data_IF_219447536545
#
_entry.id   IF_219447536545
#
_cell.length_a   1.000
_cell.length_b   1.000
_cell.length_c   1.000
_cell.angle_alpha   90.00
_cell.angle_beta   90.00
_cell.angle_gamma   90.00
#
_symmetry.space_group_name_H-M   'P 1'
#
loop_
_entity.id
_entity.type
_entity.pdbx_description
1 polymer ?
#
# COMPACT_ATOMS: atom_id res chain seq x y z
N UNK A 1 -37.48 8.82 -14.32
CA UNK A 1 -36.77 8.20 -13.36
C UNK A 1 -35.83 9.01 -12.60
N UNK A 2 -35.31 9.70 -11.95
CA UNK A 2 -34.00 10.25 -11.20
C UNK A 2 -32.67 8.99 -10.84
N UNK A 3 -31.39 9.32 -11.83
CA UNK A 3 -30.64 8.02 -10.94
C UNK A 3 -30.26 8.42 -9.22
N UNK A 4 -30.58 7.47 -8.38
CA UNK A 4 -29.63 7.26 -7.57
C UNK A 4 -28.76 8.30 -7.30
N UNK A 5 -28.36 9.31 -6.45
CA UNK A 5 -27.20 10.14 -6.07
C UNK A 5 -25.93 9.27 -6.25
N UNK A 6 -24.82 9.05 -6.88
CA UNK A 6 -23.91 7.95 -6.86
C UNK A 6 -22.65 8.37 -5.25
N UNK A 7 -22.99 7.12 -4.52
CA UNK A 7 -22.29 7.19 -3.10
C UNK A 7 -20.62 6.41 -3.57
N UNK A 8 -19.88 7.23 -2.94
CA UNK A 8 -18.41 6.45 -3.13
C UNK A 8 -18.74 5.27 -3.27
N UNK A 9 -18.44 3.86 -3.86
CA UNK A 9 -18.51 2.18 -3.72
C UNK A 9 -17.90 1.63 -2.84
N UNK A 10 -17.95 1.13 -1.74
CA UNK A 10 -17.06 0.86 -0.40
C UNK A 10 -16.59 -0.41 -1.63
N UNK A 11 -15.49 -0.71 -1.29
CA UNK A 11 -14.46 -2.10 -1.73
C UNK A 11 -14.88 -2.87 -0.34
N UNK A 12 -15.56 -4.00 -0.54
CA UNK A 12 -15.92 -4.87 0.12
C UNK A 12 -14.68 -5.79 1.24
N UNK A 13 -14.95 -5.55 2.44
CA UNK A 13 -13.61 -6.05 3.02
C UNK A 13 -13.73 -7.28 2.93
N UNK A 14 -12.44 -7.92 2.85
CA UNK A 14 -12.61 -9.49 2.97
C UNK A 14 -11.87 -9.82 3.77
N UNK A 15 -12.72 -10.90 5.19
CA UNK A 15 -11.88 -11.31 5.94
C UNK A 15 -11.76 -12.91 5.51
N UNK A 16 -10.72 -13.38 4.83
CA UNK A 16 -9.97 -14.74 5.25
C UNK A 16 -10.39 -15.27 6.66
N UNK A 17 -10.38 -16.70 6.66
CA UNK A 17 -10.48 -17.17 7.93
C UNK A 17 -9.31 -17.23 8.25
N UNK A 18 -9.29 -17.50 9.81
CA UNK A 18 -7.41 -17.37 10.89
C UNK A 18 -6.96 -16.16 10.93
N UNK A 19 -5.95 -16.63 11.57
CA UNK A 19 -5.41 -15.41 12.49
C UNK A 19 -4.17 -14.72 11.51
N UNK A 20 -4.51 -14.90 9.53
CA UNK A 20 -4.23 -13.97 8.80
C UNK A 20 -2.35 -14.12 9.54
N UNK A 21 -1.45 -13.29 8.18
CA UNK A 21 0.13 -13.90 8.49
C UNK A 21 1.03 -13.36 9.36
N UNK A 22 1.76 -14.27 10.45
CA UNK A 22 2.60 -13.89 11.11
C UNK A 22 3.41 -12.14 10.91
N UNK A 23 3.90 -11.89 11.61
CA UNK A 23 4.90 -10.51 11.60
C UNK A 23 6.53 -11.58 10.70
N UNK A 24 7.13 -12.18 10.93
CA UNK A 24 8.28 -13.13 10.72
C UNK A 24 8.05 -13.39 9.60
N UNK A 25 7.07 -14.32 8.50
CA UNK A 25 6.85 -14.34 7.35
C UNK A 25 7.30 -13.12 6.44
N UNK A 26 6.11 -12.57 7.20
CA UNK A 26 5.93 -10.91 6.84
C UNK A 26 7.32 -9.90 6.68
N UNK A 27 8.19 -10.36 7.27
CA UNK A 27 9.57 -10.50 7.46
C UNK A 27 10.21 -10.60 6.05
N UNK A 28 10.10 -12.03 6.02
CA UNK A 28 10.76 -12.84 4.75
C UNK A 28 10.41 -12.58 3.59
N UNK A 29 8.98 -12.23 3.52
CA UNK A 29 8.24 -11.68 2.03
C UNK A 29 9.10 -10.44 1.83
N UNK A 30 9.16 -9.78 2.51
CA UNK A 30 10.02 -8.50 2.57
C UNK A 30 11.28 -8.28 2.08
N UNK A 31 12.23 -9.32 2.69
CA UNK A 31 13.40 -9.50 2.43
C UNK A 31 13.42 -10.39 0.69
N UNK A 32 12.66 -11.37 0.25
CA UNK A 32 12.44 -11.66 -0.65
C UNK A 32 11.94 -10.81 -2.16
N UNK A 33 11.31 -9.58 -1.57
CA UNK A 33 10.86 -8.89 -2.75
C UNK A 33 12.25 -7.80 -2.91
N UNK A 34 13.00 -7.60 -1.73
CA UNK A 34 14.19 -6.90 -1.77
C UNK A 34 15.22 -7.13 -2.52
N UNK A 35 15.09 -8.94 -2.34
CA UNK A 35 16.62 -9.90 -3.17
C UNK A 35 16.02 -9.92 -4.62
N UNK A 36 14.43 -9.94 -4.91
CA UNK A 36 13.75 -9.12 -6.49
C UNK A 36 14.42 -8.04 -7.05
N UNK A 37 13.70 -7.15 -6.28
CA UNK A 37 14.02 -5.53 -7.07
C UNK A 37 15.68 -5.26 -7.22
N UNK A 38 16.03 -5.95 -6.52
CA UNK A 38 17.81 -5.97 -6.18
C UNK A 38 18.82 -6.67 -7.89
N UNK A 39 17.94 -7.72 -8.10
CA UNK A 39 18.28 -8.57 -9.35
C UNK A 39 18.76 -10.10 -8.65
N UNK A 40 19.12 -9.72 -7.53
CA UNK A 40 20.44 -10.55 -7.00
C UNK A 40 19.70 -12.14 -6.84
N UNK A 41 17.97 -12.11 -6.91
CA UNK A 41 17.37 -13.07 -7.23
C UNK A 41 17.94 -14.27 -8.22
N UNK A 42 17.47 -13.27 -9.04
CA UNK A 42 17.68 -13.95 -10.57
C UNK A 42 19.50 -13.80 -11.16
N UNK A 43 20.03 -13.44 -10.42
CA UNK A 43 21.58 -14.61 -10.53
C UNK A 43 22.06 -15.27 -10.21
N UNK A 44 21.35 -15.85 -9.26
CA UNK A 44 21.54 -17.15 -8.77
C UNK A 44 20.70 -18.46 -9.50
N UNK A 45 20.60 -19.65 -8.38
CA UNK A 45 20.01 -20.95 -8.85
C UNK A 45 18.64 -20.74 -8.87
N UNK A 46 18.12 -20.72 -9.47
CA UNK A 46 15.88 -20.63 -9.77
C UNK A 46 15.90 -21.88 -9.57
N UNK A 47 14.55 -21.43 -8.93
CA UNK A 47 14.04 -23.18 -8.57
C UNK A 47 13.80 -23.44 -9.91
N UNK A 48 13.31 -24.90 -10.35
CA UNK A 48 12.42 -25.52 -11.58
C UNK A 48 11.31 -24.75 -11.63
N UNK A 49 10.45 -24.59 -10.50
CA UNK A 49 8.88 -24.74 -10.23
C UNK A 49 8.73 -22.94 -11.03
N UNK A 50 9.93 -22.07 -10.76
CA UNK A 50 10.36 -20.72 -11.04
C UNK A 50 10.88 -20.03 -12.59
N UNK A 51 11.75 -21.47 -13.10
CA UNK A 51 12.44 -21.30 -14.19
C UNK A 51 11.88 -21.44 -15.55
N UNK A 52 10.20 -21.16 -15.32
CA UNK A 52 9.68 -20.76 -17.18
C UNK A 52 9.93 -19.62 -17.00
N UNK A 53 10.68 -18.95 -18.69
CA UNK A 53 10.92 -17.75 -18.72
C UNK A 53 9.64 -16.58 -19.02
N UNK A 54 8.63 -16.67 -18.68
CA UNK A 54 7.17 -15.98 -18.79
C UNK A 54 7.00 -15.95 -17.32
N UNK A 55 7.18 -16.57 -16.16
CA UNK A 55 7.08 -15.84 -15.05
C UNK A 55 8.42 -15.71 -14.17
N UNK A 56 9.53 -15.87 -14.78
CA UNK A 56 10.78 -14.69 -14.45
C UNK A 56 10.10 -13.02 -14.87
N UNK A 57 9.83 -13.26 -16.48
CA UNK A 57 9.51 -11.74 -17.46
C UNK A 57 8.72 -10.99 -16.29
N UNK A 58 7.76 -11.48 -16.14
CA UNK A 58 6.15 -11.47 -15.38
C UNK A 58 6.59 -10.48 -14.05
N UNK A 59 7.41 -11.84 -13.29
CA UNK A 59 8.19 -11.13 -11.69
C UNK A 59 8.84 -9.88 -11.87
N UNK A 60 9.77 -10.17 -13.05
CA UNK A 60 10.90 -8.74 -13.22
C UNK A 60 9.65 -7.77 -13.24
N UNK A 61 8.79 -7.60 -14.53
CA UNK A 61 7.62 -6.36 -14.49
C UNK A 61 7.24 -6.16 -13.54
N UNK A 62 6.35 -6.56 -12.57
CA UNK A 62 5.75 -5.81 -11.36
C UNK A 62 6.53 -5.36 -10.69
N UNK A 63 7.64 -6.13 -10.02
CA UNK A 63 8.84 -5.37 -9.50
C UNK A 63 9.14 -3.95 -10.35
N UNK A 64 9.46 -4.05 -11.56
CA UNK A 64 10.08 -2.44 -12.30
C UNK A 64 8.52 -1.58 -11.94
N UNK A 65 7.46 -2.04 -12.51
CA UNK A 65 6.55 -1.13 -12.20
C UNK A 65 6.30 -0.81 -10.89
N UNK A 66 6.30 -1.78 -9.51
CA UNK A 66 6.00 -0.76 -8.60
C UNK A 66 6.98 0.04 -7.95
N UNK A 67 8.33 -0.18 -8.80
CA UNK A 67 9.84 0.74 -8.31
C UNK A 67 9.06 2.00 -8.90
N UNK A 68 8.65 1.53 -10.40
CA UNK A 68 7.97 2.98 -10.93
C UNK A 68 7.09 3.67 -10.54
N UNK A 69 6.03 3.47 -10.04
CA UNK A 69 4.89 3.92 -9.26
C UNK A 69 5.11 4.38 -8.23
N UNK A 70 6.14 3.89 -7.25
CA UNK A 70 6.47 4.13 -5.78
C UNK A 70 8.10 4.88 -5.73
N UNK A 71 8.89 4.63 -6.28
CA UNK A 71 10.12 5.19 -6.47
C UNK A 71 11.12 4.06 -5.55
N UNK A 72 10.47 2.94 -5.36
CA UNK A 72 10.87 1.93 -3.90
C UNK A 72 9.85 0.93 -3.92
N UNK A 73 10.44 -0.79 -4.04
CA UNK A 73 9.78 -1.73 -3.37
C UNK A 73 9.54 -1.59 -1.94
N UNK A 74 8.25 -1.84 -1.90
CA UNK A 74 8.27 -2.28 -0.17
C UNK A 74 8.57 -3.50 0.15
N UNK A 75 8.89 -3.35 1.55
CA UNK A 75 9.41 -4.84 2.05
C UNK A 75 9.99 -4.70 3.28
N UNK A 76 10.61 -5.62 4.02
CA UNK A 76 11.00 -5.19 5.71
C UNK A 76 12.19 -4.48 6.12
N UNK A 77 12.25 -3.61 5.19
CA UNK A 77 13.58 -2.26 5.69
C UNK A 77 12.54 -1.24 5.15
N UNK A 78 11.93 -1.30 4.41
CA UNK A 78 11.46 0.31 3.75
C UNK A 78 9.54 -0.17 3.81
N UNK A 79 9.19 0.85 4.24
CA UNK A 79 7.46 0.87 4.57
C UNK A 79 7.17 2.21 3.67
N UNK A 80 6.58 1.93 2.41
CA UNK A 80 6.22 3.04 1.43
C UNK A 80 4.26 4.02 2.01
N UNK A 81 4.53 4.53 2.43
CA UNK A 81 3.15 5.29 2.63
C UNK A 81 2.73 6.26 0.73
N UNK A 82 1.95 5.49 0.63
CA UNK A 82 1.50 6.62 -1.32
C UNK A 82 0.15 7.35 -0.62
N UNK A 83 -0.01 8.52 -1.34
CA UNK A 83 -1.14 9.05 -1.53
C UNK A 83 -1.69 9.06 -3.12
N UNK A 84 -2.97 8.84 -2.94
CA UNK A 84 -3.71 8.78 -4.04
C UNK A 84 -5.12 9.66 -4.64
N UNK A 85 -5.39 9.65 -5.26
CA UNK A 85 -6.99 9.67 -5.73
C UNK A 85 -7.46 8.56 -6.60
N UNK A 86 -9.16 9.00 -5.81
CA UNK A 86 -9.58 7.64 -6.21
C UNK A 86 -10.27 7.80 -7.29
N UNK A 87 -11.43 7.04 -8.00
CA UNK A 87 -11.96 7.17 -9.42
C UNK A 87 -13.14 8.40 -8.72
N UNK A 88 -13.26 8.91 -7.71
CA UNK A 88 -14.30 10.15 -7.82
C UNK A 88 -13.55 11.80 -7.17
N UNK A 89 -12.29 11.47 -7.14
CA UNK A 89 -11.45 12.58 -6.77
C UNK A 89 -10.98 12.62 -5.16
N UNK A 90 -11.66 11.79 -4.72
CA UNK A 90 -11.14 11.84 -2.92
C UNK A 90 -9.90 11.30 -3.00
N UNK A 91 -8.95 11.65 -1.98
CA UNK A 91 -7.80 11.84 -1.37
C UNK A 91 -7.49 10.10 -1.05
N UNK A 92 -6.58 9.43 -1.15
CA UNK A 92 -6.53 8.32 -0.08
C UNK A 92 -5.40 8.02 0.46
N UNK A 93 -4.74 7.67 1.62
CA UNK A 93 -3.58 7.49 1.83
C UNK A 93 -3.44 5.61 2.07
N UNK A 94 -2.44 4.99 1.50
CA UNK A 94 -2.61 3.87 1.36
C UNK A 94 -1.08 3.20 2.05
N UNK A 95 -0.56 2.74 3.17
CA UNK A 95 0.18 1.95 3.73
C UNK A 95 0.58 0.44 2.53
N UNK A 96 2.10 0.54 2.24
CA UNK A 96 2.58 -0.55 1.54
C UNK A 96 3.53 -1.24 2.63
N UNK A 97 2.94 -2.88 3.29
CA UNK A 97 3.47 -2.87 4.53
C UNK A 97 3.63 -4.71 4.26
N UNK A 98 4.76 -5.56 4.46
CA UNK A 98 4.40 -6.38 4.11
C UNK A 98 3.99 -7.68 5.09
N UNK A 99 3.99 -6.59 6.50
CA UNK A 99 4.06 -7.86 8.00
C UNK A 99 2.22 -7.99 8.16
N UNK A 100 1.64 -8.26 7.47
CA UNK A 100 0.43 -8.96 7.29
C UNK A 100 -0.80 -8.44 8.35
N UNK A 101 -2.03 -8.57 8.57
CA UNK A 101 -2.92 -8.65 9.55
C UNK A 101 -2.40 -8.09 10.98
N UNK A 102 -1.91 -9.42 11.72
CA UNK A 102 -1.57 -8.75 12.65
C UNK A 102 -0.69 -7.63 13.53
N UNK A 103 0.09 -7.10 12.57
CA UNK A 103 0.39 -5.97 12.67
C UNK A 103 -0.52 -4.91 12.51
N UNK A 104 -0.90 -5.33 11.12
CA UNK A 104 -2.00 -3.33 10.57
C UNK A 104 -3.22 -3.50 11.30
N UNK A 105 -3.75 -4.32 11.88
CA UNK A 105 -4.58 -4.74 12.86
C UNK A 105 -4.51 -3.28 14.15
N UNK A 106 -3.54 -3.80 15.01
CA UNK A 106 -3.22 -2.98 16.20
C UNK A 106 -2.73 -1.42 15.49
N UNK A 107 -2.06 -0.92 14.63
CA UNK A 107 -1.97 -0.29 13.83
C UNK A 107 -2.84 1.01 13.30
N UNK A 108 -4.22 -0.03 12.76
CA UNK A 108 -5.20 0.79 11.99
C UNK A 108 -6.04 1.62 13.32
N UNK A 109 -5.80 0.86 14.71
CA UNK A 109 -6.64 1.19 15.58
C UNK A 109 -5.65 2.52 16.14
N UNK A 110 -4.68 2.27 16.42
CA UNK A 110 -4.23 3.49 16.77
C UNK A 110 -3.87 5.02 15.94
N UNK A 111 -3.67 4.67 15.22
CA UNK A 111 -3.94 5.66 13.99
C UNK A 111 -5.51 6.10 13.88
N UNK A 112 -6.46 4.93 14.02
CA UNK A 112 -7.97 5.93 13.94
C UNK A 112 -8.05 6.67 15.29
N UNK A 113 -7.34 6.26 16.62
CA UNK A 113 -7.61 6.73 17.84
C UNK A 113 -7.06 8.35 17.62
N UNK A 114 -5.74 8.20 17.26
CA UNK A 114 -5.39 9.97 16.85
C UNK A 114 -5.37 10.33 15.96
N UNK A 115 -6.46 10.10 14.80
CA UNK A 115 -6.80 10.79 14.32
C UNK A 115 -8.22 11.10 14.59
N UNK A 116 -8.94 10.73 15.32
CA UNK A 116 -10.01 11.40 15.98
C UNK A 116 -9.61 12.58 17.20
N UNK A 117 -8.31 12.48 17.17
CA UNK A 117 -8.17 13.51 18.45
C UNK A 117 -7.64 15.20 17.67
N UNK A 118 -7.74 14.48 16.60
CA UNK A 118 -7.74 15.95 15.98
C UNK A 118 -8.98 16.49 15.00
N UNK A 119 -9.92 15.61 16.07
CA UNK A 119 -11.33 16.59 15.67
C UNK A 119 -11.70 16.18 14.28
N UNK A 120 -10.97 15.48 13.57
CA UNK A 120 -11.45 14.84 12.13
C UNK A 120 -12.90 13.75 12.35
N UNK A 121 -14.01 13.97 11.98
CA UNK A 121 -15.50 13.47 11.76
C UNK A 121 -15.05 12.80 10.55
N UNK A 122 -15.18 11.24 10.54
CA UNK A 122 -15.31 10.45 9.44
C UNK A 122 -14.86 10.22 8.55
N UNK A 123 -14.19 8.74 8.05
CA UNK A 123 -14.38 7.64 7.65
C UNK A 123 -13.44 6.02 7.84
N UNK A 124 -13.86 5.68 7.86
CA UNK A 124 -14.00 4.10 8.07
C UNK A 124 -12.27 3.26 7.47
N UNK A 125 -11.06 2.83 8.53
CA UNK A 125 -9.89 2.20 8.15
C UNK A 125 -10.59 0.92 7.77
N UNK A 126 -9.69 0.02 6.88
CA UNK A 126 -9.87 -1.43 6.68
C UNK A 126 -8.31 -1.78 6.16
N UNK A 127 -7.73 -2.84 7.25
CA UNK A 127 -7.10 -3.42 6.94
C UNK A 127 -6.82 -4.74 5.47
N UNK A 128 -6.13 -5.04 5.05
CA UNK A 128 -6.55 -5.87 4.19
C UNK A 128 -4.87 -6.51 3.92
N UNK A 129 -4.60 -7.85 3.63
CA UNK A 129 -3.68 -8.99 4.13
C UNK A 129 -1.75 -8.22 3.05
N UNK A 130 -1.92 -7.39 2.30
CA UNK A 130 -0.97 -6.80 1.16
C UNK A 130 -0.42 -5.52 1.38
N UNK A 131 -1.92 -4.72 2.02
CA UNK A 131 -1.19 -3.42 1.78
C UNK A 131 -3.60 -2.48 1.72
N UNK A 132 -3.44 -1.99 3.16
CA UNK A 132 -4.33 -0.95 2.77
C UNK A 132 -4.22 -0.14 4.30
N UNK A 133 -4.37 0.84 4.55
CA UNK A 133 -4.45 1.59 5.61
C UNK A 133 -5.35 2.72 4.54
N UNK A 134 -6.60 2.76 4.48
CA UNK A 134 -7.44 3.49 3.85
C UNK A 134 -7.97 5.08 4.47
N UNK A 135 -7.15 5.65 4.16
CA UNK A 135 -7.52 7.64 5.02
C UNK A 135 -8.10 7.79 4.01
N UNK A 136 -9.59 8.31 4.66
CA UNK A 136 -10.11 9.27 3.30
C UNK A 136 -10.04 10.82 3.95
N UNK A 137 -9.21 10.98 3.22
CA UNK A 137 -8.92 12.69 3.75
C UNK A 137 -9.95 13.60 2.64
N UNK A 138 -11.41 13.47 3.38
CA UNK A 138 -11.87 15.22 2.79
C UNK A 138 -11.13 16.23 2.86
N UNK A 139 -10.85 17.54 1.91
CA UNK A 139 -10.10 18.22 1.98
C UNK A 139 -10.60 19.43 3.45
N UNK A 140 -9.46 18.95 4.48
CA UNK A 140 -8.94 19.67 5.45
C UNK A 140 -8.40 20.82 5.38
N UNK A 141 -8.64 21.29 4.91
CA UNK A 141 -7.71 23.28 4.25
C UNK A 141 -7.53 23.77 5.90
N UNK A 142 -5.90 23.07 5.98
CA UNK A 142 -5.23 23.80 7.41
C UNK A 142 -5.59 22.79 8.46
N UNK A 143 -4.80 21.51 8.26
CA UNK A 143 -4.35 20.59 9.02
C UNK A 143 -2.62 20.39 9.23
N UNK A 144 -1.91 20.81 10.40
CA UNK A 144 -0.75 20.97 10.79
C UNK A 144 -0.47 19.09 10.78
N UNK A 145 -0.37 18.74 9.65
CA UNK A 145 0.49 17.55 10.21
C UNK A 145 1.38 17.35 10.70
N UNK A 146 2.09 16.74 11.97
CA UNK A 146 3.52 16.67 12.67
C UNK A 146 3.85 15.86 11.30
N UNK A 147 4.68 16.17 11.00
CA UNK A 147 5.65 15.75 9.83
C UNK A 147 6.37 14.26 9.87
N UNK A 148 6.09 13.36 9.47
CA UNK A 148 6.12 12.14 9.62
C UNK A 148 6.57 11.52 8.03
N UNK A 149 7.64 11.38 8.19
CA UNK A 149 9.07 11.05 6.70
C UNK A 149 7.80 11.08 5.45
N UNK A 150 8.04 11.61 4.25
CA UNK A 150 8.43 11.07 3.16
C UNK A 150 9.98 11.22 2.30
N UNK A 151 10.57 10.03 2.53
CA UNK A 151 11.86 9.80 1.60
C UNK A 151 11.96 9.66 0.26
N UNK A 152 11.67 10.52 -0.40
CA UNK A 152 12.07 11.22 -1.78
C UNK A 152 10.84 11.81 -2.79
N UNK A 153 10.99 13.24 -2.78
CA UNK A 153 10.00 14.20 -3.04
C UNK A 153 10.01 14.05 -5.21
N UNK A 154 10.55 13.27 -5.34
CA UNK A 154 10.80 13.14 -6.81
C UNK A 154 9.71 12.31 -8.27
N UNK A 155 8.53 11.90 -7.14
CA UNK A 155 7.89 11.44 -8.27
C UNK A 155 6.05 11.37 -8.20
N UNK A 156 6.01 12.70 -7.33
CA UNK A 156 4.86 12.64 -6.81
C UNK A 156 3.77 13.77 -8.17
N UNK A 157 4.56 13.70 -9.18
CA UNK A 157 4.20 14.64 -10.17
C UNK A 157 4.22 13.52 -11.92
N UNK A 158 4.15 12.54 -12.30
CA UNK A 158 4.42 11.95 -13.17
C UNK A 158 2.99 11.02 -13.78
N UNK A 159 1.61 10.78 -12.97
CA UNK A 159 0.60 10.87 -13.37
C UNK A 159 -0.74 11.78 -13.60
N UNK A 160 -0.29 13.16 -13.72
CA UNK A 160 -1.17 13.91 -14.32
C UNK A 160 -1.03 14.84 -15.95
N UNK A 161 -0.26 14.07 -16.46
CA UNK A 161 0.27 14.49 -17.75
C UNK A 161 0.23 13.73 -18.74
N UNK A 162 -0.91 12.81 -18.56
CA UNK A 162 -1.53 11.89 -19.89
C UNK A 162 -2.88 11.68 -19.58
N UNK A 163 -3.71 13.11 -19.65
CA UNK A 163 -4.62 13.56 -20.80
C UNK A 163 -5.79 14.87 -19.94
#
# INVERSE_FOLDING_TARGET
MTPAPGRSARLPFWRGEGNGRPAELGEMIGDFLHLLADGAFFSGTIPPWLAEENTIANIQGLIEEQRNATGIVPGSRHLVLERCRDEIGDWRIILHSPYGRRVHEPWALAIAGEYMRYGALTRRWSPVMTALLHVFLTPMVNCPMPRFFCLNQKSCCKLSARR
#
